data_IF_455331349665
#
_entry.id   IF_455331349665
#
_cell.length_a   1.000
_cell.length_b   1.000
_cell.length_c   1.000
_cell.angle_alpha   90.00
_cell.angle_beta   90.00
_cell.angle_gamma   90.00
#
_symmetry.space_group_name_H-M   'P 1'
#
loop_
_entity.id
_entity.type
_entity.pdbx_description
1 polymer ?
#
# COMPACT_ATOMS: atom_id res chain seq x y z
N UNK A 1 -8.57 15.49 -11.11
CA UNK A 1 -9.89 15.21 -10.45
C UNK A 1 -9.68 13.62 -10.31
N UNK A 2 -10.83 12.95 -10.68
CA UNK A 2 -10.83 11.20 -10.90
C UNK A 2 -9.80 10.33 -11.32
N UNK A 3 -8.70 11.32 -12.23
CA UNK A 3 -7.86 10.68 -13.22
C UNK A 3 -6.35 10.69 -12.01
N UNK A 4 -6.38 11.68 -10.75
CA UNK A 4 -5.31 11.91 -10.38
C UNK A 4 -5.38 11.00 -9.14
N UNK A 5 -6.60 10.64 -8.67
CA UNK A 5 -6.69 9.73 -7.93
C UNK A 5 -6.35 8.08 -8.34
N UNK A 6 -6.90 7.97 -9.49
CA UNK A 6 -6.70 6.48 -10.38
C UNK A 6 -4.84 6.47 -10.23
N UNK A 7 -4.38 7.49 -10.70
CA UNK A 7 -2.44 7.38 -10.78
C UNK A 7 -2.02 7.10 -9.15
N UNK A 8 -2.51 7.85 -8.35
CA UNK A 8 -2.20 7.69 -7.16
C UNK A 8 -2.46 5.98 -6.68
N UNK A 9 -3.68 5.51 -6.68
CA UNK A 9 -3.76 4.13 -6.71
C UNK A 9 -3.19 3.22 -7.42
N UNK A 10 -3.05 3.42 -9.02
CA UNK A 10 -2.23 2.84 -9.45
C UNK A 10 -0.88 2.90 -8.81
N UNK A 11 0.14 4.01 -8.43
CA UNK A 11 1.19 3.70 -7.74
C UNK A 11 1.41 2.97 -6.52
N UNK A 12 0.38 3.48 -6.16
CA UNK A 12 0.15 2.83 -4.54
C UNK A 12 0.19 1.10 -4.68
N UNK A 13 -0.91 0.04 -5.60
CA UNK A 13 -0.38 -0.85 -6.32
C UNK A 13 0.75 -1.45 -6.35
N UNK A 14 1.48 -0.66 -7.24
CA UNK A 14 2.59 -0.87 -7.94
C UNK A 14 3.78 -1.03 -7.13
N UNK A 15 3.63 -0.53 -5.92
CA UNK A 15 4.75 -0.20 -5.36
C UNK A 15 4.70 -1.50 -3.94
N UNK A 16 2.99 -1.92 -3.64
CA UNK A 16 3.25 -2.44 -2.80
C UNK A 16 3.24 -4.16 -3.34
N UNK A 17 2.83 -4.72 -4.69
CA UNK A 17 3.40 -5.36 -5.77
C UNK A 17 4.62 -5.43 -5.43
N UNK A 18 5.69 -4.75 -5.93
CA UNK A 18 6.90 -4.72 -5.62
C UNK A 18 7.45 -5.11 -4.29
N UNK A 19 7.31 -4.33 -3.41
CA UNK A 19 7.68 -4.70 -1.88
C UNK A 19 7.34 -5.99 -1.55
N UNK A 20 6.21 -6.81 -2.17
CA UNK A 20 5.76 -7.60 -1.36
C UNK A 20 5.95 -8.68 -2.29
N UNK A 21 6.40 -8.80 -3.60
CA UNK A 21 7.18 -9.81 -4.30
C UNK A 21 8.57 -9.44 -4.02
N UNK A 22 9.29 -8.55 -3.35
CA UNK A 22 11.12 -8.80 -2.63
C UNK A 22 11.24 -9.10 -1.50
N UNK A 23 10.53 -9.40 -0.72
CA UNK A 23 10.03 -9.76 0.76
C UNK A 23 9.90 -11.05 0.24
N UNK A 24 8.58 -11.87 -0.53
CA UNK A 24 8.22 -12.75 -0.79
C UNK A 24 9.94 -14.01 -1.41
N UNK A 25 11.00 -12.91 -2.39
CA UNK A 25 12.07 -14.16 -2.59
C UNK A 25 12.84 -13.76 -1.71
N UNK A 26 12.82 -13.00 -0.81
CA UNK A 26 13.73 -12.78 0.39
C UNK A 26 13.30 -13.88 1.14
N UNK A 27 12.50 -14.19 1.01
CA UNK A 27 11.84 -15.32 2.55
C UNK A 27 12.28 -16.28 1.92
N UNK A 28 11.78 -16.58 0.64
CA UNK A 28 12.32 -18.11 -0.11
C UNK A 28 14.05 -18.33 -0.18
N UNK A 29 14.32 -17.31 -0.38
CA UNK A 29 16.04 -17.01 0.08
C UNK A 29 16.89 -17.86 1.27
N UNK A 30 16.33 -17.03 1.94
CA UNK A 30 16.56 -17.43 3.31
C UNK A 30 16.01 -18.66 4.01
N UNK A 31 15.11 -19.22 3.45
CA UNK A 31 14.69 -20.51 4.32
C UNK A 31 15.73 -21.53 2.93
N UNK A 32 15.73 -21.28 1.76
CA UNK A 32 16.89 -22.38 1.29
C UNK A 32 18.37 -22.20 1.51
N UNK A 33 18.22 -20.56 2.25
CA UNK A 33 19.87 -21.14 2.86
C UNK A 33 19.95 -21.80 4.53
N UNK A 34 18.43 -22.44 4.61
CA UNK A 34 18.97 -22.87 6.21
C UNK A 34 19.43 -24.60 6.18
N UNK A 35 20.49 -24.89 6.44
CA UNK A 35 21.16 -25.90 6.57
C UNK A 35 21.32 -27.16 7.63
N UNK A 36 21.42 -26.28 8.37
CA UNK A 36 21.06 -26.62 10.12
C UNK A 36 20.45 -25.76 11.07
N UNK A 37 20.63 -26.29 12.82
CA UNK A 37 19.52 -25.64 13.69
C UNK A 37 20.55 -24.08 14.12
N UNK A 38 21.94 -23.89 13.38
CA UNK A 38 21.82 -22.30 13.74
C UNK A 38 21.03 -20.63 13.17
N UNK A 39 21.65 -22.10 11.43
CA UNK A 39 21.07 -20.80 10.30
C UNK A 39 19.47 -21.10 10.22
N UNK A 40 18.70 -22.08 10.67
CA UNK A 40 17.24 -22.28 11.41
C UNK A 40 17.09 -21.10 12.29
N UNK A 41 17.99 -21.05 13.47
CA UNK A 41 17.72 -19.69 14.27
C UNK A 41 18.05 -18.43 13.84
N UNK A 42 18.75 -18.15 12.94
CA UNK A 42 19.17 -16.87 12.17
C UNK A 42 17.68 -16.75 11.24
N UNK A 43 17.20 -17.93 10.57
CA UNK A 43 16.20 -17.57 10.01
C UNK A 43 14.90 -17.23 10.65
N UNK A 44 14.96 -17.28 11.88
CA UNK A 44 13.57 -17.36 12.38
C UNK A 44 13.92 -15.57 12.96
N UNK A 45 15.10 -15.09 13.33
CA UNK A 45 15.28 -13.63 13.85
C UNK A 45 14.92 -12.79 12.86
N UNK A 46 14.85 -13.22 11.39
CA UNK A 46 14.95 -12.37 10.13
C UNK A 46 13.36 -12.76 9.86
N UNK A 47 12.81 -13.46 9.89
CA UNK A 47 11.42 -13.69 9.60
C UNK A 47 10.55 -12.80 11.18
N UNK A 48 11.14 -12.68 11.93
CA UNK A 48 10.81 -11.68 13.22
C UNK A 48 10.56 -10.52 12.15
N UNK A 49 12.13 -9.58 11.87
CA UNK A 49 12.40 -8.43 11.20
C UNK A 49 11.46 -8.54 10.06
N UNK A 50 10.80 -9.53 9.43
CA UNK A 50 10.39 -9.22 7.90
C UNK A 50 8.59 -9.52 8.40
N UNK A 51 8.89 -9.55 9.33
CA UNK A 51 7.22 -9.66 9.38
C UNK A 51 6.84 -8.03 10.29
N UNK A 52 7.67 -7.90 10.92
CA UNK A 52 7.60 -6.13 11.56
C UNK A 52 7.95 -5.13 10.44
N UNK A 53 8.63 -5.29 9.38
CA UNK A 53 8.65 -4.60 8.01
C UNK A 53 7.06 -4.60 7.37
N UNK A 54 6.49 -6.36 7.40
CA UNK A 54 4.95 -6.15 6.58
C UNK A 54 4.24 -5.42 7.08
N UNK A 55 4.41 -5.52 8.36
CA UNK A 55 3.01 -4.40 9.25
C UNK A 55 3.02 -2.73 9.20
N UNK A 56 4.78 -2.41 8.98
CA UNK A 56 4.90 -1.15 8.58
C UNK A 56 4.46 -0.64 7.67
N UNK A 57 4.92 -1.42 6.74
CA UNK A 57 4.46 -1.27 4.90
C UNK A 57 2.77 -1.21 4.99
N UNK A 58 2.22 -2.28 5.80
CA UNK A 58 0.45 -2.40 5.23
C UNK A 58 -0.01 -1.05 6.40
N UNK A 59 0.57 -0.78 7.18
CA UNK A 59 -0.03 0.96 8.17
C UNK A 59 0.41 1.77 6.99
N UNK A 60 1.29 2.32 6.85
CA UNK A 60 2.07 2.76 5.28
C UNK A 60 0.79 3.17 4.39
N UNK A 61 0.68 1.89 3.97
CA UNK A 61 -0.55 1.84 2.70
C UNK A 61 -2.10 2.07 3.02
N UNK A 62 -2.25 1.76 4.24
CA UNK A 62 -3.50 1.82 4.81
C UNK A 62 -3.84 3.73 4.72
N UNK A 63 -2.83 4.51 5.53
CA UNK A 63 -2.39 5.88 5.51
C UNK A 63 -2.87 6.64 4.47
N UNK A 64 -1.59 6.19 3.20
CA UNK A 64 -2.11 6.54 1.93
C UNK A 64 -3.72 6.21 1.31
N UNK A 65 -4.03 5.01 1.60
CA UNK A 65 -5.74 4.53 1.04
C UNK A 65 -6.25 5.79 1.36
N UNK A 66 -6.16 6.15 2.72
CA UNK A 66 -7.03 6.97 3.53
C UNK A 66 -7.44 8.09 3.10
N UNK A 67 -6.02 8.96 2.87
CA UNK A 67 -5.93 9.99 2.02
C UNK A 67 -6.27 10.00 0.66
N UNK A 68 -6.37 9.15 -0.50
CA UNK A 68 -6.73 8.55 -1.54
C UNK A 68 -8.43 8.91 -1.28
N UNK A 69 -8.92 8.35 -0.37
CA UNK A 69 -9.98 8.10 -0.21
C UNK A 69 -10.87 9.39 0.60
N UNK A 70 -9.84 10.33 0.69
CA UNK A 70 -9.92 11.81 1.24
C UNK A 70 -10.91 12.59 -0.13
N UNK A 71 -9.27 12.31 -1.18
CA UNK A 71 -9.24 13.06 -1.83
C UNK A 71 -10.56 13.10 -2.96
N UNK A 72 -11.12 11.52 -3.18
CA UNK A 72 -12.04 11.17 -4.12
C UNK A 72 -13.33 12.15 -3.43
N UNK A 73 -13.26 11.82 -2.14
CA UNK A 73 -14.65 12.45 -1.83
C UNK A 73 -15.03 13.89 -1.55
N UNK A 74 -13.93 14.41 -1.42
CA UNK A 74 -13.82 16.14 -1.47
C UNK A 74 -13.73 16.47 -3.11
N UNK A 75 -13.45 15.65 -3.92
CA UNK A 75 -13.68 15.71 -5.03
C UNK A 75 -15.17 15.72 -5.93
N UNK A 76 -15.95 14.31 -5.27
CA UNK A 76 -16.94 14.30 -5.22
C UNK A 76 -18.16 15.40 -4.62
N UNK A 77 -17.69 16.03 -3.67
CA UNK A 77 -18.82 17.11 -3.40
C UNK A 77 -18.34 18.40 -3.82
N UNK A 78 -16.94 18.56 -4.61
CA UNK A 78 -17.01 19.69 -5.40
C UNK A 78 -17.88 19.72 -6.68
N UNK A 79 -17.31 18.30 -7.72
CA UNK A 79 -18.66 18.06 -8.45
C UNK A 79 -20.02 18.22 -8.07
N UNK A 80 -20.44 18.11 -7.23
CA UNK A 80 -21.54 18.23 -6.48
C UNK A 80 -22.03 19.39 -6.28
N UNK A 81 -21.72 20.21 -5.94
CA UNK A 81 -21.74 21.76 -5.48
C UNK A 81 -21.71 22.74 -6.74
N UNK A 82 -20.56 22.00 -8.01
CA UNK A 82 -20.45 22.83 -9.06
C UNK A 82 -22.18 22.51 -9.84
N UNK A 83 -22.28 21.00 -10.16
CA UNK A 83 -23.40 21.03 -10.68
C UNK A 83 -24.62 21.39 -10.12
N UNK A 84 -25.02 21.47 -8.53
CA UNK A 84 -26.02 22.12 -8.20
C UNK A 84 -26.33 23.88 -8.09
N UNK A 85 -24.82 24.66 -8.32
CA UNK A 85 -25.14 25.69 -9.02
C UNK A 85 -24.85 26.18 -10.20
N UNK A 86 -24.82 25.56 -11.34
CA UNK A 86 -25.59 25.28 -12.10
C UNK A 86 -27.03 25.06 -12.59
N UNK A 87 -27.18 24.32 -11.35
CA UNK A 87 -28.55 23.89 -11.43
C UNK A 87 -29.72 24.42 -11.15
N UNK A 88 -29.26 25.44 -10.46
CA UNK A 88 -30.44 26.63 -9.65
C UNK A 88 -29.90 28.38 -10.81
N UNK A 89 -30.85 28.22 -12.16
CA UNK A 89 -31.43 29.61 -12.49
C UNK A 89 -31.57 30.30 -11.45
N UNK A 90 -31.11 32.13 -11.73
CA UNK A 90 -31.42 33.25 -10.74
C UNK A 90 -32.74 33.60 -10.81
#
# INVERSE_FOLDING_TARGET
MVAKTVEMLTELQLNAVRTYSEMGLAQVKAASSVTDVTSLTSYASQQLTAMTKLSQYMMDDSAKLQAVAKEFKDDLEQLATENLKAATPA
#
